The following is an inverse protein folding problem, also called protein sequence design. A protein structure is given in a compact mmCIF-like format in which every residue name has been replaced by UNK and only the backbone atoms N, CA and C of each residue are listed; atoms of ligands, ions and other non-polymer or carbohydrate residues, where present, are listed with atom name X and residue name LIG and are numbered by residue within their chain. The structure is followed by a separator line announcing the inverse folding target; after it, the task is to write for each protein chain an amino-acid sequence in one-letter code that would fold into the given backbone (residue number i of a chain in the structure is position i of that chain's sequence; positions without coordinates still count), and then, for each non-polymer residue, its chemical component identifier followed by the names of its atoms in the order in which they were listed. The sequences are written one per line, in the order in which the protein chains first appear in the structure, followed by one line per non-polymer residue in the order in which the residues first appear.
data_IF_691744787490
#
_entry.id   IF_691744787490
#
_cell.length_a   1.000
_cell.length_b   1.000
_cell.length_c   1.000
_cell.angle_alpha   90.00
_cell.angle_beta   90.00
_cell.angle_gamma   90.00
#
_symmetry.space_group_name_H-M   'P 1'
#
loop_
_entity.id
_entity.type
_entity.pdbx_description
1 polymer ?
#
# COMPACT_ATOMS: atom_id res chain seq x y z
N UNK A 1 -26.75 -5.53 9.94
CA UNK A 1 -28.06 -4.80 11.31
C UNK A 1 -26.84 -5.00 12.25
N UNK A 2 -26.63 -4.17 13.00
CA UNK A 2 -25.55 -4.19 13.92
C UNK A 2 -26.46 -3.25 15.24
N UNK A 3 -27.54 -2.62 15.46
CA UNK A 3 -28.76 -1.97 16.15
C UNK A 3 -29.73 -1.83 15.79
N UNK A 4 -30.90 -2.46 15.05
CA UNK A 4 -32.01 -2.40 14.98
C UNK A 4 -32.60 -1.05 14.52
N UNK A 5 -31.47 -0.21 14.43
CA UNK A 5 -31.79 1.17 12.82
C UNK A 5 -32.22 0.75 11.38
N UNK A 6 -33.01 1.24 11.39
CA UNK A 6 -32.90 1.10 9.47
C UNK A 6 -31.78 1.78 8.90
N UNK A 7 -30.82 0.94 8.23
CA UNK A 7 -30.15 2.07 8.06
C UNK A 7 -30.63 2.19 6.37
N UNK A 8 -30.73 3.31 5.98
CA UNK A 8 -31.27 3.84 4.83
C UNK A 8 -30.57 3.24 3.34
N UNK A 9 -31.31 2.29 2.93
CA UNK A 9 -30.61 2.32 1.36
C UNK A 9 -29.96 3.05 0.74
N UNK A 10 -28.27 2.90 0.48
CA UNK A 10 -27.79 3.95 -0.65
C UNK A 10 -28.22 3.36 -1.48
N UNK A 11 -29.34 4.03 -2.40
CA UNK A 11 -29.70 4.17 -3.71
C UNK A 11 -28.45 4.41 -4.61
N UNK A 12 -28.24 3.41 -5.38
CA UNK A 12 -27.45 3.94 -6.06
C UNK A 12 -27.45 5.27 -7.26
N UNK A 13 -27.06 6.21 -6.75
CA UNK A 13 -27.36 7.36 -7.52
C UNK A 13 -26.74 7.74 -8.85
N UNK A 14 -27.23 7.56 -9.65
CA UNK A 14 -27.20 7.25 -11.33
C UNK A 14 -25.65 8.35 -11.35
N UNK A 15 -24.57 7.59 -11.14
CA UNK A 15 -22.90 8.04 -11.73
C UNK A 15 -22.95 9.44 -12.41
N UNK A 16 -22.95 10.97 -12.10
CA UNK A 16 -23.06 11.56 -13.43
C UNK A 16 -21.80 11.23 -13.81
N UNK A 17 -22.24 10.95 -15.54
CA UNK A 17 -20.86 11.38 -15.90
C UNK A 17 -20.06 12.75 -15.88
N UNK A 18 -19.08 12.48 -15.21
CA UNK A 18 -18.12 13.88 -15.07
C UNK A 18 -17.35 13.57 -16.18
N UNK A 19 -16.75 14.89 -16.73
CA UNK A 19 -15.70 14.64 -17.66
C UNK A 19 -14.65 14.41 -17.84
N UNK A 20 -14.21 14.06 -16.76
CA UNK A 20 -12.77 13.55 -15.92
C UNK A 20 -13.23 12.55 -15.13
N UNK A 21 -12.57 11.22 -14.95
CA UNK A 21 -13.07 10.34 -14.29
C UNK A 21 -12.85 10.56 -12.76
N UNK A 22 -13.01 9.84 -11.93
CA UNK A 22 -13.04 10.10 -10.59
C UNK A 22 -11.92 10.58 -10.00
N UNK A 23 -11.44 11.43 -9.50
CA UNK A 23 -10.33 12.38 -8.93
C UNK A 23 -9.36 11.30 -8.21
N UNK A 24 -10.25 10.40 -7.44
CA UNK A 24 -9.51 9.24 -6.44
C UNK A 24 -8.33 8.62 -7.44
N UNK A 25 -8.92 8.25 -8.77
CA UNK A 25 -8.18 7.64 -9.46
C UNK A 25 -7.51 8.20 -10.58
N UNK A 26 -7.14 9.32 -10.51
CA UNK A 26 -5.97 10.25 -11.38
C UNK A 26 -5.15 10.09 -11.02
N UNK A 27 -4.19 9.34 -11.51
CA UNK A 27 -2.67 9.59 -11.58
C UNK A 27 -2.32 10.74 -11.06
N UNK A 28 -1.12 11.20 -10.13
CA UNK A 28 -0.67 11.80 -9.32
C UNK A 28 0.83 11.61 -8.90
N UNK A 29 1.75 12.63 -9.22
CA UNK A 29 3.41 12.30 -8.55
C UNK A 29 3.81 13.70 -7.80
N UNK A 30 4.00 13.09 -6.32
CA UNK A 30 4.36 14.67 -5.98
C UNK A 30 5.62 14.58 -5.76
N UNK A 31 6.26 15.10 -5.78
CA UNK A 31 7.73 15.58 -5.72
C UNK A 31 8.32 15.84 -4.88
N UNK A 32 9.70 15.13 -4.40
CA UNK A 32 10.41 14.70 -3.04
C UNK A 32 11.10 15.56 -2.97
N UNK A 33 10.76 16.60 -2.02
CA UNK A 33 10.88 17.82 -1.58
C UNK A 33 12.25 17.41 -0.69
N UNK A 34 13.36 17.41 -1.07
CA UNK A 34 14.40 17.46 -0.01
C UNK A 34 14.67 18.01 1.24
N UNK A 35 13.56 17.83 1.95
CA UNK A 35 13.90 18.31 3.47
C UNK A 35 14.95 18.41 4.29
N UNK A 36 15.28 19.40 3.88
CA UNK A 36 16.79 19.71 5.09
C UNK A 36 16.50 19.29 6.30
N UNK A 37 17.68 18.22 6.69
CA UNK A 37 17.43 18.08 8.43
C UNK A 37 17.83 19.48 8.89
N UNK A 38 16.75 20.37 9.15
CA UNK A 38 17.36 21.42 10.37
C UNK A 38 16.21 22.26 10.73
N UNK A 39 15.68 21.57 11.69
CA UNK A 39 14.43 22.03 12.40
C UNK A 39 14.97 21.38 14.02
N UNK A 40 14.79 22.78 14.98
CA UNK A 40 15.46 22.64 16.11
C UNK A 40 14.45 21.45 16.79
N UNK A 41 14.95 20.74 17.51
CA UNK A 41 13.82 19.59 18.59
C UNK A 41 12.48 20.15 18.92
N UNK A 42 12.22 21.56 19.32
CA UNK A 42 10.94 22.12 19.67
C UNK A 42 9.74 22.11 18.83
N UNK A 43 10.24 21.96 17.09
CA UNK A 43 9.30 22.14 16.33
C UNK A 43 9.07 20.91 14.86
N UNK A 44 9.31 19.48 15.51
CA UNK A 44 8.73 18.33 14.99
C UNK A 44 7.46 18.40 14.44
N UNK A 45 7.53 18.71 13.05
CA UNK A 45 5.99 18.02 12.17
C UNK A 45 6.05 17.03 11.70
N UNK A 46 5.61 15.98 11.19
CA UNK A 46 5.83 14.57 10.35
C UNK A 46 5.05 15.52 9.19
N UNK A 47 5.78 14.92 8.51
CA UNK A 47 5.81 15.07 6.78
C UNK A 47 5.37 14.11 6.26
N UNK A 48 4.62 14.27 5.11
CA UNK A 48 4.08 13.17 4.50
C UNK A 48 5.22 12.75 3.60
N UNK A 49 5.35 11.44 3.59
CA UNK A 49 6.42 10.84 2.66
C UNK A 49 5.25 9.98 1.38
N UNK A 50 4.57 10.05 1.16
CA UNK A 50 3.66 9.55 0.03
C UNK A 50 4.26 10.50 -1.75
N UNK A 51 4.47 9.72 -2.64
CA UNK A 51 5.03 10.52 -3.68
C UNK A 51 4.32 10.10 -4.66
N UNK A 52 3.19 9.71 -4.90
CA UNK A 52 1.90 9.39 -5.54
C UNK A 52 0.95 8.58 -5.30
N UNK A 53 -0.22 9.08 -6.14
CA UNK A 53 -1.90 8.83 -6.10
C UNK A 53 -2.29 8.13 -7.44
N UNK A 54 -3.63 7.14 -7.25
CA UNK A 54 -3.89 6.36 -5.81
C UNK A 54 -2.95 5.42 -5.51
N UNK A 55 -3.46 5.18 -4.08
CA UNK A 55 -2.09 3.90 -3.24
C UNK A 55 -3.33 2.88 -3.43
N UNK A 56 -4.27 2.12 -3.27
CA UNK A 56 -5.11 1.37 -3.69
C UNK A 56 -4.11 0.19 -4.77
N UNK A 57 -4.24 -0.71 -4.55
CA UNK A 57 -3.82 -2.01 -5.75
C UNK A 57 -4.48 -1.67 -6.96
N UNK A 58 -5.78 -1.76 -6.16
CA UNK A 58 -6.70 -1.91 -7.22
C UNK A 58 -6.46 -0.70 -8.71
N UNK A 59 -6.30 0.35 -8.21
CA UNK A 59 -6.14 1.52 -9.03
C UNK A 59 -4.79 1.51 -9.59
N UNK A 60 -4.12 1.15 -9.34
CA UNK A 60 -2.59 1.21 -9.71
C UNK A 60 -2.57 1.02 -11.37
N UNK A 61 -2.03 1.80 -12.21
CA UNK A 61 -2.11 1.46 -13.54
C UNK A 61 -0.65 0.61 -13.72
N UNK A 62 -0.71 -0.64 -14.34
CA UNK A 62 0.75 -1.61 -14.22
C UNK A 62 2.13 -0.99 -14.80
N UNK A 63 1.92 0.00 -15.52
CA UNK A 63 3.08 0.73 -16.20
C UNK A 63 3.82 2.42 -15.77
N UNK A 64 3.07 1.98 -14.56
CA UNK A 64 3.34 3.52 -14.03
C UNK A 64 4.38 3.93 -13.73
N UNK A 65 5.05 5.86 -14.11
CA UNK A 65 6.26 5.66 -14.42
C UNK A 65 7.03 5.26 -12.80
N UNK A 66 5.99 5.73 -11.81
CA UNK A 66 6.94 5.52 -10.53
C UNK A 66 7.56 4.59 -10.17
N UNK A 67 6.80 3.08 -10.63
CA UNK A 67 8.03 2.39 -10.49
C UNK A 67 8.63 1.64 -10.99
N UNK A 68 9.59 2.60 -11.87
CA UNK A 68 10.45 2.22 -12.31
C UNK A 68 12.19 2.49 -11.54
N UNK A 69 12.71 1.26 -11.64
CA UNK A 69 13.80 1.43 -10.43
C UNK A 69 12.84 1.61 -9.29
N UNK A 70 12.05 1.11 -8.66
CA UNK A 70 11.41 1.67 -7.12
C UNK A 70 11.79 0.18 -5.86
N UNK A 71 12.11 0.86 -4.82
CA UNK A 71 11.63 0.08 -3.61
C UNK A 71 9.97 0.12 -3.62
N UNK A 72 9.41 -0.92 -3.36
CA UNK A 72 7.94 -1.06 -3.53
C UNK A 72 7.45 -1.76 -1.80
N UNK A 73 6.61 -0.77 -1.97
CA UNK A 73 5.50 -0.78 -0.50
C UNK A 73 4.19 -1.22 -0.37
N UNK A 74 4.52 -2.64 0.02
CA UNK A 74 2.84 -3.56 -0.44
C UNK A 74 2.10 -3.29 1.24
N UNK A 75 1.16 -2.69 1.83
CA UNK A 75 0.54 -2.67 3.12
C UNK A 75 -0.90 -2.70 3.09
N UNK A 76 -0.76 -3.26 4.39
CA UNK A 76 -2.44 -4.16 5.07
C UNK A 76 -2.55 -2.86 5.00
N UNK A 77 -4.26 -2.65 4.71
CA UNK A 77 -5.38 -0.95 5.11
C UNK A 77 -5.02 -0.63 6.30
N UNK A 78 -4.88 -1.56 7.25
CA UNK A 78 -5.09 -1.12 8.81
C UNK A 78 -3.95 -0.49 9.53
N UNK A 79 -2.23 -0.93 8.30
CA UNK A 79 -1.23 -1.07 9.00
C UNK A 79 -0.90 0.55 9.06
N UNK A 80 -1.06 1.36 8.44
CA UNK A 80 -0.88 3.12 8.53
C UNK A 80 -1.69 3.55 9.86
N UNK A 81 -2.88 3.62 9.98
CA UNK A 81 -3.32 3.68 11.50
C UNK A 81 -3.04 3.02 12.60
N UNK A 82 -2.63 1.87 12.62
CA UNK A 82 -2.19 0.74 13.51
C UNK A 82 -1.06 1.48 14.46
N UNK A 83 0.16 1.72 13.03
CA UNK A 83 2.01 1.89 13.06
C UNK A 83 2.25 3.53 12.99
N UNK A 84 2.20 4.26 14.07
CA UNK A 84 2.49 6.28 14.46
C UNK A 84 3.64 6.47 12.96
N UNK A 85 4.59 5.92 13.30
CA UNK A 85 5.55 6.12 12.50
C UNK A 85 5.77 5.63 10.55
N UNK A 86 4.49 5.05 10.28
CA UNK A 86 4.56 4.27 9.08
C UNK A 86 4.86 5.24 8.13
N UNK A 87 4.91 6.33 8.14
CA UNK A 87 5.67 7.38 6.93
C UNK A 87 7.00 6.84 7.11
N UNK A 88 7.37 7.56 7.88
CA UNK A 88 9.44 7.88 7.97
C UNK A 88 9.85 6.63 7.85
N UNK A 89 8.90 5.24 8.53
CA UNK A 89 9.98 4.55 8.50
C UNK A 89 9.39 2.79 7.51
N UNK A 90 8.33 3.18 7.12
CA UNK A 90 8.33 1.87 5.68
C UNK A 90 8.12 3.00 4.81
N UNK A 91 7.35 3.93 4.21
CA UNK A 91 6.86 4.86 2.99
C UNK A 91 7.80 5.55 2.44
N UNK A 92 8.91 6.03 3.29
CA UNK A 92 9.85 7.00 3.30
C UNK A 92 11.05 6.38 2.34
N UNK A 93 10.73 7.26 1.11
CA UNK A 93 11.48 6.57 -0.66
C UNK A 93 11.07 5.00 -0.97
N UNK A 94 9.56 4.71 -0.79
CA UNK A 94 8.87 3.79 -1.53
C UNK A 94 8.10 3.89 -2.44
N UNK A 95 7.86 3.34 -3.27
CA UNK A 95 6.18 3.45 -3.82
C UNK A 95 5.35 2.30 -2.93
N UNK A 96 4.09 3.33 -2.80
CA UNK A 96 3.18 2.62 -1.99
C UNK A 96 1.81 1.79 -2.58
N UNK A 97 1.58 0.55 -2.54
CA UNK A 97 0.64 -0.21 -2.71
C UNK A 97 -0.29 -0.54 -1.65
N UNK A 98 -1.45 -0.13 -1.44
CA UNK A 98 -2.21 -0.60 0.05
C UNK A 98 -3.38 -1.37 -0.37
N UNK A 99 -4.20 -2.43 0.16
CA UNK A 99 -5.11 -3.62 0.16
C UNK A 99 -5.12 -4.70 1.59
N UNK A 100 -6.61 -4.83 1.17
CA UNK A 100 -7.00 -6.18 2.50
C UNK A 100 -7.22 -7.29 1.50
N UNK A 101 -6.75 -7.94 1.93
CA UNK A 101 -7.26 -9.37 0.89
C UNK A 101 -8.42 -10.10 1.62
N UNK A 102 -8.75 -9.92 2.46
CA UNK A 102 -10.26 -10.50 3.25
C UNK A 102 -11.11 -9.31 2.51
N UNK A 103 -11.28 -7.89 2.24
CA UNK A 103 -12.16 -7.04 1.78
C UNK A 103 -12.26 -7.25 0.41
N UNK A 104 -11.02 -7.02 -0.24
CA UNK A 104 -11.12 -6.97 -1.55
C UNK A 104 -10.59 -8.60 -2.36
N UNK A 105 -10.40 -8.71 -3.65
CA UNK A 105 -10.55 -9.45 -4.35
C UNK A 105 -8.97 -10.07 -4.63
N UNK A 106 -8.29 -10.82 -3.38
CA UNK A 106 -6.65 -11.12 -3.10
C UNK A 106 -6.39 -12.25 -4.72
N UNK A 107 -6.97 -12.81 -5.57
CA UNK A 107 -6.63 -13.43 -6.89
C UNK A 107 -6.23 -12.31 -7.62
N UNK A 108 -7.01 -11.18 -7.88
CA UNK A 108 -6.94 -9.68 -8.60
C UNK A 108 -5.48 -9.40 -7.82
N UNK A 109 -5.39 -8.94 -6.37
CA UNK A 109 -4.09 -8.53 -6.33
C UNK A 109 -2.79 -9.46 -6.59
N UNK A 110 -2.44 -10.83 -7.09
CA UNK A 110 -1.83 -11.44 -7.12
C UNK A 110 -1.83 -11.40 -8.80
N UNK A 111 -2.56 -11.53 -9.71
CA UNK A 111 -2.24 -10.98 -11.26
C UNK A 111 -1.98 -9.47 -11.25
N UNK A 112 -2.69 -9.04 -9.86
CA UNK A 112 -1.86 -7.25 -10.46
C UNK A 112 -0.54 -6.95 -10.03
N UNK A 113 -0.08 -7.62 -9.11
CA UNK A 113 1.29 -7.43 -8.39
C UNK A 113 2.26 -8.49 -9.48
N UNK A 114 1.86 -9.17 -9.83
CA UNK A 114 2.42 -10.32 -10.76
C UNK A 114 3.13 -9.47 -11.91
N UNK A 115 2.23 -8.82 -12.71
CA UNK A 115 2.18 -7.75 -13.83
C UNK A 115 3.22 -7.04 -13.73
N UNK A 116 2.75 -6.37 -12.52
CA UNK A 116 3.62 -4.50 -11.79
C UNK A 116 5.35 -5.56 -11.75
N UNK A 117 5.27 -6.37 -11.29
CA UNK A 117 6.64 -6.93 -11.10
C UNK A 117 7.42 -7.39 -12.48
N UNK A 118 6.29 -7.89 -13.32
CA UNK A 118 7.38 -8.45 -14.65
C UNK A 118 7.54 -7.38 -15.65
N UNK A 119 6.74 -5.99 -15.49
CA UNK A 119 7.20 -5.58 -16.27
C UNK A 119 7.69 -3.80 -16.12
N UNK A 120 8.30 -3.84 -15.03
CA UNK A 120 9.00 -2.78 -14.30
C UNK A 120 10.18 -3.57 -13.51
N UNK A 121 11.55 -2.57 -13.65
CA UNK A 121 12.49 -3.24 -12.90
C UNK A 121 12.45 -2.67 -11.56
N UNK A 122 11.76 -3.67 -10.17
CA UNK A 122 11.60 -3.29 -9.10
C UNK A 122 12.78 -3.66 -8.22
N UNK A 123 13.37 -2.82 -7.32
CA UNK A 123 14.79 -3.05 -6.81
C UNK A 123 14.24 -4.14 -5.03
N UNK A 124 13.48 -3.94 -4.63
CA UNK A 124 12.89 -4.24 -3.19
C UNK A 124 11.72 -4.50 -2.83
N UNK A 125 10.78 -5.68 -2.45
CA UNK A 125 9.72 -5.47 -2.00
C UNK A 125 9.26 -5.24 -0.45
N UNK A 126 8.91 -4.49 0.15
CA UNK A 126 8.33 -4.73 1.69
C UNK A 126 7.02 -4.84 1.92
N UNK A 127 6.63 -6.21 2.50
CA UNK A 127 5.56 -6.22 2.86
C UNK A 127 4.83 -6.11 4.27
N UNK A 128 4.53 -4.97 4.22
CA UNK A 128 3.99 -4.47 5.87
C UNK A 128 2.03 -5.02 6.11
N UNK A 129 2.36 -6.12 7.19
CA UNK A 129 0.97 -6.70 7.24
C UNK A 129 0.36 -6.63 8.79
N UNK A 130 -0.53 -6.85 9.27
CA UNK A 130 -0.88 -7.11 10.73
C UNK A 130 -1.13 -8.37 11.26
N UNK A 131 -0.70 -8.66 12.63
CA UNK A 131 -0.83 -10.28 13.81
C UNK A 131 -1.91 -11.02 12.84
N UNK A 132 -2.66 -10.18 12.49
CA UNK A 132 -4.25 -10.59 12.42
C UNK A 132 -4.90 -12.11 11.58
N UNK A 133 -5.22 -13.20 11.46
CA UNK A 133 -5.03 -14.41 10.44
C UNK A 133 -5.50 -14.06 9.31
N UNK A 134 -6.32 -12.66 9.06
CA UNK A 134 -6.60 -12.56 7.41
C UNK A 134 -5.62 -11.59 6.72
N UNK A 135 -4.77 -11.22 7.18
CA UNK A 135 -3.37 -10.49 6.84
C UNK A 135 -2.52 -11.18 6.47
N UNK A 136 -2.30 -12.44 6.98
CA UNK A 136 -1.19 -13.16 6.17
C UNK A 136 -1.04 -13.77 4.65
N UNK A 137 -2.69 -13.11 4.14
CA UNK A 137 -2.47 -13.51 2.66
C UNK A 137 -1.82 -12.76 1.73
N UNK A 138 -1.67 -11.19 2.05
CA UNK A 138 -0.92 -9.88 2.18
C UNK A 138 0.89 -10.81 1.47
N UNK A 139 1.49 -11.66 2.44
CA UNK A 139 2.58 -12.14 2.11
C UNK A 139 2.68 -12.84 1.27
N UNK A 140 1.89 -13.75 1.08
CA UNK A 140 1.48 -15.33 0.70
C UNK A 140 1.94 -14.46 -0.74
N UNK A 141 0.74 -13.36 -1.22
CA UNK A 141 0.77 -13.11 -2.74
C UNK A 141 1.66 -12.21 -3.58
N UNK A 142 2.44 -11.68 -2.20
CA UNK A 142 3.82 -10.96 -2.22
C UNK A 142 4.79 -11.91 -3.09
N UNK A 143 5.21 -12.96 -2.32
CA UNK A 143 6.12 -14.03 -2.73
C UNK A 143 5.87 -14.71 -4.09
N UNK A 144 3.94 -15.41 -4.34
CA UNK A 144 3.83 -15.90 -5.44
C UNK A 144 3.80 -14.97 -6.80
N UNK A 145 3.63 -13.96 -6.35
CA UNK A 145 4.03 -12.62 -7.51
C UNK A 145 5.56 -13.14 -7.76
N UNK A 146 6.48 -12.45 -7.12
CA UNK A 146 7.57 -12.08 -7.00
C UNK A 146 7.84 -13.73 -8.04
N UNK A 147 7.40 -15.05 -7.56
CA UNK A 147 8.17 -16.15 -8.20
C UNK A 147 7.22 -16.28 -9.21
N UNK A 148 6.21 -15.83 -9.81
CA UNK A 148 5.78 -15.58 -11.01
C UNK A 148 5.98 -14.88 -12.08
N UNK A 149 6.65 -13.81 -11.47
CA UNK A 149 7.14 -12.82 -12.75
C UNK A 149 8.64 -13.02 -12.93
N UNK A 150 9.05 -13.91 -12.40
CA UNK A 150 11.00 -14.61 -12.82
C UNK A 150 11.75 -14.09 -12.59
N UNK A 151 11.38 -12.75 -11.33
CA UNK A 151 12.75 -12.01 -10.86
C UNK A 151 13.36 -12.16 -9.81
N UNK A 152 14.37 -11.68 -9.56
CA UNK A 152 14.74 -12.28 -7.78
C UNK A 152 14.67 -10.70 -7.65
N UNK A 153 13.60 -10.66 -6.52
CA UNK A 153 13.66 -9.41 -5.86
C UNK A 153 13.52 -9.83 -4.22
N UNK A 154 14.32 -9.08 -3.52
CA UNK A 154 14.11 -9.27 -1.79
C UNK A 154 12.81 -8.94 -1.53
N UNK A 155 12.33 -10.09 -0.63
CA UNK A 155 10.96 -9.92 -0.06
C UNK A 155 12.01 -9.30 1.64
N UNK A 156 11.23 -8.57 2.09
CA UNK A 156 10.91 -7.94 3.45
C UNK A 156 9.62 -7.90 4.08
N UNK A 157 9.42 -8.86 5.13
CA UNK A 157 8.23 -9.03 5.75
C UNK A 157 8.23 -8.79 6.86
N UNK A 158 6.99 -7.60 7.53
CA UNK A 158 6.94 -6.91 8.48
C UNK A 158 5.53 -7.34 8.86
N UNK A 159 5.73 -7.89 10.30
CA UNK A 159 4.37 -7.79 10.83
C UNK A 159 4.16 -6.97 11.96
N UNK A 160 2.96 -6.25 11.99
CA UNK A 160 2.52 -5.05 13.17
C UNK A 160 1.37 -5.82 13.90
N UNK A 161 1.42 -5.73 15.15
CA UNK A 161 0.35 -6.06 16.44
C UNK A 161 -1.17 -5.31 16.07
N UNK A 162 -1.50 -5.60 16.59
CA UNK A 162 -2.84 -4.59 16.82
C UNK A 162 -2.83 -3.78 17.99
N UNK A 163 -2.05 -3.81 18.39
CA UNK A 163 -1.64 -2.48 19.51
C UNK A 163 -0.04 -1.57 18.61
N UNK A 164 0.27 -1.79 17.44
CA UNK A 164 0.98 -1.07 16.84
C UNK A 164 2.63 -0.97 17.29
N UNK A 165 2.87 -2.61 17.40
CA UNK A 165 4.35 -2.67 17.31
C UNK A 165 4.86 -3.67 16.37
N UNK A 166 6.00 -3.70 16.56
CA UNK A 166 6.61 -4.71 15.37
C UNK A 166 7.12 -5.84 15.86
N UNK A 167 6.70 -6.77 15.71
CA UNK A 167 7.32 -7.82 16.28
C UNK A 167 8.53 -8.29 15.28
N UNK A 168 9.47 -8.55 16.22
CA UNK A 168 10.88 -9.18 15.25
C UNK A 168 10.28 -10.21 14.34
N UNK A 169 10.67 -10.37 13.44
CA UNK A 169 10.04 -11.48 12.24
C UNK A 169 10.27 -12.85 12.57
N UNK A 170 8.98 -13.51 12.75
CA UNK A 170 9.55 -15.22 12.53
C UNK A 170 9.93 -15.70 11.56
N UNK A 171 11.38 -16.07 11.63
CA UNK A 171 12.22 -17.00 10.29
C UNK A 171 10.81 -17.69 9.28
N UNK A 172 10.82 -16.77 8.48
CA UNK A 172 10.29 -18.19 7.56
C UNK A 172 11.37 -18.64 6.21
#
# INVERSE_FOLDING_TARGET
EEQGLEVPALEPEPAAELPCGCPGAMLREFSKETESEASAPSDYRPVSRLTHWPVQIMLLPVNAPYFEGADLLLAADCAPFAYPDFHDEFLAGKVLLVGCPKLDDAAFYLEKMTAILETNDIKSLTCVHMEVPCCFGLPTIARQAISASGKDIVLHDVTITVDGRITEALPV
#
